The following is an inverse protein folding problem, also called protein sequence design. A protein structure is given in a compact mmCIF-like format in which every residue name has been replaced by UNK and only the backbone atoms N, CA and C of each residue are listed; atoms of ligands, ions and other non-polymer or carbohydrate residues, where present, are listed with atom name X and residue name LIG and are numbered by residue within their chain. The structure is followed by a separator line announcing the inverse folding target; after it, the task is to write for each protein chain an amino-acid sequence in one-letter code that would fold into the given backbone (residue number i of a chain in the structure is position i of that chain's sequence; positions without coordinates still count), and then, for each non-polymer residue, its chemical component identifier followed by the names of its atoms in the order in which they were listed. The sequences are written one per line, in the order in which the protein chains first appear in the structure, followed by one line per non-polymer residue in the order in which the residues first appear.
data_IF_672503252529
#
_entry.id   IF_672503252529
#
_cell.length_a   1.000
_cell.length_b   1.000
_cell.length_c   1.000
_cell.angle_alpha   90.00
_cell.angle_beta   90.00
_cell.angle_gamma   90.00
#
_symmetry.space_group_name_H-M   'P 1'
#
loop_
_entity.id
_entity.type
_entity.pdbx_description
1 polymer ?
#
# COMPACT_ATOMS: atom_id res chain seq x y z
N UNK A 1 -10.81 28.75 -0.79
CA UNK A 1 -10.24 28.13 -0.71
C UNK A 1 -9.24 26.47 -1.24
N UNK A 2 -8.67 26.28 -0.60
CA UNK A 2 -7.71 25.29 -0.88
C UNK A 2 -7.99 24.08 -1.17
N UNK A 3 -7.83 22.98 -2.18
CA UNK A 3 -8.17 21.48 -1.90
C UNK A 3 -7.26 20.72 -1.03
N UNK A 4 -6.80 20.47 -0.04
CA UNK A 4 -6.01 19.84 0.81
C UNK A 4 -6.30 18.82 1.11
N UNK A 5 -5.39 17.76 1.94
CA UNK A 5 -4.89 16.38 2.37
C UNK A 5 -4.34 16.56 3.22
N UNK A 6 -4.50 15.75 4.43
CA UNK A 6 -3.59 15.83 5.70
C UNK A 6 -2.68 15.09 5.34
N UNK A 7 -1.59 15.15 6.13
CA UNK A 7 -0.67 14.10 6.41
C UNK A 7 -0.80 13.09 7.27
N UNK A 8 -0.07 12.15 7.23
CA UNK A 8 -0.48 10.86 8.57
C UNK A 8 0.47 11.35 9.93
N UNK A 9 1.44 11.62 9.18
CA UNK A 9 2.81 11.60 10.82
C UNK A 9 2.93 13.48 10.18
N UNK A 10 2.14 14.34 10.65
CA UNK A 10 2.57 15.62 11.03
C UNK A 10 3.84 16.56 10.84
N UNK A 11 4.51 15.91 11.79
CA UNK A 11 5.77 16.33 12.00
C UNK A 11 7.19 15.75 11.72
N UNK A 12 6.87 15.01 10.31
CA UNK A 12 7.70 14.11 10.04
C UNK A 12 7.88 14.84 7.94
N UNK A 13 8.86 15.77 8.40
CA UNK A 13 9.01 16.33 7.11
C UNK A 13 9.42 16.18 5.78
N UNK A 14 10.38 15.45 6.24
CA UNK A 14 11.29 14.29 4.73
C UNK A 14 12.07 13.83 6.00
N UNK A 15 12.70 12.26 4.86
CA UNK A 15 13.08 10.97 5.50
C UNK A 15 14.47 11.17 6.46
N UNK A 16 15.23 12.49 6.15
CA UNK A 16 16.42 12.49 7.15
C UNK A 16 16.27 13.58 8.38
N UNK A 17 14.99 13.68 8.71
CA UNK A 17 15.25 14.44 9.63
C UNK A 17 15.31 13.51 11.25
N UNK A 18 16.03 14.41 11.72
CA UNK A 18 16.53 13.22 13.11
C UNK A 18 15.67 13.38 14.45
N UNK A 19 14.48 14.36 14.41
CA UNK A 19 13.24 14.83 14.67
C UNK A 19 12.14 14.19 14.52
N UNK A 20 11.78 13.29 13.55
CA UNK A 20 10.59 12.69 13.35
C UNK A 20 9.89 12.48 14.51
N UNK A 21 8.59 12.94 15.01
CA UNK A 21 7.86 12.54 15.79
C UNK A 21 6.64 11.97 15.01
N UNK A 22 6.36 10.61 15.82
CA UNK A 22 4.90 10.39 15.31
C UNK A 22 4.00 9.97 16.16
N UNK A 23 3.98 10.97 17.31
CA UNK A 23 3.30 10.55 18.65
C UNK A 23 1.99 11.92 18.30
N UNK A 24 1.95 12.45 17.00
CA UNK A 24 0.63 13.31 16.66
C UNK A 24 -0.22 12.99 15.68
N UNK A 25 0.09 11.53 15.45
CA UNK A 25 -0.86 10.81 14.38
C UNK A 25 -2.39 11.12 14.03
N UNK A 26 -3.13 12.00 13.26
CA UNK A 26 -4.82 12.25 13.60
C UNK A 26 -5.29 10.57 13.93
N UNK A 27 -6.14 10.68 14.85
CA UNK A 27 -6.61 9.52 15.28
C UNK A 27 -6.00 8.47 15.72
N UNK A 28 -4.87 8.69 16.45
CA UNK A 28 -3.66 8.22 17.41
C UNK A 28 -2.93 9.05 18.08
N UNK A 29 -3.40 9.18 19.05
CA UNK A 29 -2.33 10.74 19.82
C UNK A 29 -3.42 11.72 19.73
N UNK A 30 -3.85 11.96 19.14
CA UNK A 30 -4.61 12.89 18.96
C UNK A 30 -5.38 12.97 18.09
N UNK A 31 -7.28 13.76 18.31
CA UNK A 31 -8.12 13.46 17.81
C UNK A 31 -8.40 13.51 15.95
N UNK A 32 -8.90 12.55 15.46
CA UNK A 32 -8.66 12.50 14.33
C UNK A 32 -9.79 13.26 13.17
N UNK A 33 -9.97 13.37 12.12
CA UNK A 33 -10.48 13.89 11.29
C UNK A 33 -12.08 13.23 10.67
N UNK A 34 -12.69 12.73 11.43
CA UNK A 34 -13.79 12.09 11.12
C UNK A 34 -14.94 13.07 11.66
N UNK A 35 -15.02 14.77 10.92
CA UNK A 35 -15.66 15.43 11.73
C UNK A 35 -15.59 16.34 10.30
N UNK A 36 -16.53 17.37 10.58
CA UNK A 36 -16.79 18.28 9.69
C UNK A 36 -16.18 19.18 9.68
N UNK A 37 -14.89 19.80 10.60
CA UNK A 37 -14.09 20.92 10.97
C UNK A 37 -13.54 20.75 11.81
N UNK A 38 -12.15 20.77 11.32
CA UNK A 38 -10.77 20.66 11.80
C UNK A 38 -9.93 22.05 11.60
N UNK A 39 -9.48 22.70 12.97
CA UNK A 39 -8.64 23.59 13.29
C UNK A 39 -6.99 23.08 13.46
N UNK A 40 -6.10 22.88 12.37
CA UNK A 40 -4.58 22.28 12.27
C UNK A 40 -3.66 23.28 12.37
N UNK A 41 -2.62 23.34 12.10
CA UNK A 41 -1.48 23.93 11.66
C UNK A 41 -1.26 23.70 10.21
N UNK A 42 -1.20 24.32 9.01
CA UNK A 42 -0.92 24.33 7.83
C UNK A 42 -0.29 23.25 7.28
N UNK A 43 1.05 23.34 8.07
CA UNK A 43 1.79 22.51 7.48
C UNK A 43 1.72 20.90 7.78
N UNK A 44 0.52 20.47 8.24
CA UNK A 44 0.09 19.11 8.46
C UNK A 44 -0.90 19.24 7.37
N UNK A 45 -0.60 19.81 6.13
CA UNK A 45 -1.51 19.64 5.15
C UNK A 45 -0.43 19.50 3.83
N UNK A 46 -0.77 19.04 2.73
CA UNK A 46 -0.37 19.14 1.36
C UNK A 46 -1.79 19.78 0.41
N UNK A 47 -1.70 20.27 -0.62
CA UNK A 47 -2.31 20.42 -1.51
C UNK A 47 -2.56 19.02 -2.44
N UNK A 48 -4.25 18.51 -2.57
CA UNK A 48 -4.35 17.65 -2.99
C UNK A 48 -4.33 17.33 -4.39
N UNK A 49 -4.02 16.29 -5.20
CA UNK A 49 -3.88 16.66 -6.45
C UNK A 49 -4.70 17.21 -7.23
N UNK A 50 -4.62 18.13 -8.82
CA UNK A 50 -5.64 19.29 -9.10
C UNK A 50 -6.86 17.90 -9.59
N UNK A 51 -7.79 18.62 -9.44
CA UNK A 51 -9.50 17.49 -10.17
C UNK A 51 -9.74 16.54 -9.51
N UNK A 52 -9.03 16.07 -8.36
CA UNK A 52 -9.64 14.80 -7.62
C UNK A 52 -10.43 15.49 -6.26
N UNK A 53 -11.54 14.48 -6.72
CA UNK A 53 -12.74 14.61 -5.18
C UNK A 53 -11.68 14.61 -3.79
N UNK A 54 -12.87 14.89 -2.59
CA UNK A 54 -12.00 15.22 -0.74
C UNK A 54 -11.80 13.30 -1.37
N UNK A 55 -12.94 12.36 -1.80
CA UNK A 55 -13.19 10.98 -1.21
C UNK A 55 -11.46 10.65 -1.94
N UNK A 56 -11.44 10.88 -3.03
CA UNK A 56 -9.85 10.33 -4.04
C UNK A 56 -8.94 10.46 -2.93
N UNK A 57 -8.44 12.34 -2.88
CA UNK A 57 -8.10 12.62 -1.65
C UNK A 57 -7.67 12.09 -0.71
N UNK A 58 -8.80 11.78 0.06
CA UNK A 58 -8.65 11.30 1.99
C UNK A 58 -8.00 9.48 1.59
N UNK A 59 -7.68 8.94 0.05
CA UNK A 59 -7.21 7.67 0.18
C UNK A 59 -5.92 8.02 0.26
N UNK A 60 -5.25 9.45 0.36
CA UNK A 60 -3.71 9.00 -0.41
C UNK A 60 -2.79 9.18 0.91
N UNK A 61 -3.11 9.45 2.52
CA UNK A 61 -1.94 9.88 3.39
C UNK A 61 -1.85 8.70 3.97
N UNK A 62 -2.53 7.74 4.16
CA UNK A 62 -2.34 5.93 4.52
C UNK A 62 -1.94 5.30 3.47
N UNK A 63 -2.54 4.52 2.80
CA UNK A 63 -2.58 4.09 1.84
C UNK A 63 -1.64 4.40 0.10
N UNK A 64 -2.38 5.24 -0.16
CA UNK A 64 -1.49 5.97 -1.34
C UNK A 64 0.27 5.89 -1.14
N UNK A 65 0.34 6.83 -0.21
CA UNK A 65 1.64 6.96 0.61
C UNK A 65 2.55 6.12 0.73
N UNK A 66 1.82 5.08 1.24
CA UNK A 66 2.96 3.83 1.73
C UNK A 66 2.87 2.96 0.57
N UNK A 67 1.98 2.57 0.03
CA UNK A 67 2.54 1.81 -1.57
C UNK A 67 3.52 3.09 -2.59
N UNK A 68 3.67 4.14 -3.00
CA UNK A 68 4.05 5.35 -3.44
C UNK A 68 5.77 4.96 -2.84
N UNK A 69 5.52 5.26 -1.20
CA UNK A 69 7.15 4.81 -0.34
C UNK A 69 7.40 3.74 -0.99
N UNK A 70 6.89 2.39 -0.67
CA UNK A 70 7.19 1.54 -0.77
C UNK A 70 7.57 0.94 -2.12
N UNK A 71 6.91 1.21 -3.57
CA UNK A 71 8.01 0.90 -4.51
C UNK A 71 9.08 2.34 -5.09
N UNK A 72 7.97 3.53 -5.03
CA UNK A 72 9.17 4.65 -5.50
C UNK A 72 10.62 5.00 -4.58
N UNK A 73 10.23 5.40 -3.60
CA UNK A 73 11.42 5.77 -2.52
C UNK A 73 12.07 4.55 -2.20
N UNK A 74 12.12 3.58 -1.64
CA UNK A 74 12.71 2.40 -1.09
C UNK A 74 12.70 1.35 -2.10
N UNK A 75 11.66 0.66 -2.58
CA UNK A 75 12.05 0.05 -3.82
C UNK A 75 13.03 0.49 -5.47
N UNK A 76 12.78 1.50 -5.43
CA UNK A 76 13.42 2.33 -6.48
C UNK A 76 13.04 1.75 -7.91
N UNK A 77 11.50 1.12 -7.89
CA UNK A 77 11.07 0.44 -9.12
C UNK A 77 11.24 1.51 -10.26
N UNK A 78 11.08 0.18 -11.54
CA UNK A 78 11.86 0.91 -12.84
C UNK A 78 10.97 -0.06 -13.85
N UNK A 79 10.69 0.64 -14.95
CA UNK A 79 10.33 -0.49 -16.02
C UNK A 79 11.25 -1.66 -16.06
N UNK A 80 10.22 -2.83 -16.54
CA UNK A 80 10.42 -4.10 -16.69
C UNK A 80 10.78 -4.64 -15.16
N UNK A 81 10.54 -3.98 -14.40
CA UNK A 81 10.60 -4.92 -12.57
C UNK A 81 9.32 -5.90 -12.53
N UNK A 82 9.50 -6.55 -11.92
CA UNK A 82 8.10 -7.58 -11.44
C UNK A 82 8.00 -7.23 -10.16
N UNK A 83 6.79 -7.28 -9.53
CA UNK A 83 6.21 -6.50 -8.36
C UNK A 83 4.98 -7.55 -7.58
N UNK A 84 5.49 -7.76 -6.59
CA UNK A 84 4.27 -8.87 -6.27
C UNK A 84 3.52 -8.31 -4.96
N UNK A 85 2.27 -8.12 -5.17
CA UNK A 85 1.15 -7.60 -4.26
C UNK A 85 0.36 -7.88 -3.48
N UNK A 86 0.46 -8.04 -2.30
CA UNK A 86 -0.32 -9.38 -1.39
C UNK A 86 -2.41 -8.55 -1.50
N UNK A 87 -3.29 -9.49 -2.04
CA UNK A 87 -4.88 -8.84 -1.30
C UNK A 87 -4.93 -7.67 -2.23
N UNK A 88 -6.40 -7.61 -2.33
CA UNK A 88 -6.96 -6.31 -2.74
C UNK A 88 -6.75 -5.47 -1.98
N UNK A 89 -6.39 -5.08 -0.71
CA UNK A 89 -6.92 -4.11 0.08
C UNK A 89 -6.07 -2.43 -0.67
N UNK A 90 -6.06 -1.59 -0.03
CA UNK A 90 -6.09 0.39 -0.63
C UNK A 90 -4.26 0.09 -0.94
N UNK A 91 -3.32 -0.08 0.05
CA UNK A 91 -2.27 -0.13 -0.11
C UNK A 91 -1.85 -1.12 -1.39
N UNK A 92 -2.45 -2.43 -1.66
CA UNK A 92 -1.91 -3.12 -2.69
C UNK A 92 -2.37 -2.77 -4.11
N UNK A 93 -3.77 -1.73 -3.96
CA UNK A 93 -4.25 -1.68 -5.35
C UNK A 93 -3.65 -0.34 -5.56
N UNK A 94 -2.94 0.55 -4.95
CA UNK A 94 -2.44 1.73 -5.26
C UNK A 94 -0.44 0.91 -5.75
N UNK A 95 -0.47 -0.02 -5.15
CA UNK A 95 0.89 -0.26 -5.45
C UNK A 95 0.88 -1.09 -7.29
N UNK A 96 -0.34 -1.73 -7.47
CA UNK A 96 -1.03 -2.29 -8.79
C UNK A 96 -0.88 -1.25 -9.54
N UNK A 97 -1.61 -0.12 -9.00
CA UNK A 97 -1.77 1.46 -10.33
C UNK A 97 -0.68 1.73 -10.65
N UNK A 98 0.59 2.09 -9.52
CA UNK A 98 1.73 2.54 -9.33
C UNK A 98 2.20 1.54 -10.43
N UNK A 99 2.34 0.35 -10.05
CA UNK A 99 3.56 -0.19 -10.88
C UNK A 99 3.27 -0.65 -12.42
N UNK A 100 1.95 -0.41 -13.06
CA UNK A 100 2.06 -0.82 -13.75
C UNK A 100 2.01 0.40 -14.83
N UNK A 101 1.46 2.03 -14.08
CA UNK A 101 2.19 3.24 -14.53
C UNK A 101 3.48 2.68 -14.94
N UNK A 102 4.41 2.87 -14.25
CA UNK A 102 5.82 2.67 -14.33
C UNK A 102 6.22 1.39 -15.45
N UNK A 103 5.58 0.46 -16.47
CA UNK A 103 5.93 -0.51 -16.73
C UNK A 103 6.50 -1.60 -16.47
N UNK A 104 6.06 -1.69 -14.81
CA UNK A 104 5.88 -2.47 -14.67
C UNK A 104 5.28 -4.12 -14.50
N UNK A 105 6.20 -5.36 -14.69
CA UNK A 105 4.71 -6.17 -14.11
C UNK A 105 4.26 -6.87 -13.12
N UNK A 106 2.97 -7.00 -12.73
CA UNK A 106 2.67 -7.09 -11.57
C UNK A 106 1.95 -8.78 -11.27
N UNK A 107 2.59 -8.81 -10.33
CA UNK A 107 1.82 -10.66 -9.52
C UNK A 107 0.94 -10.23 -8.80
N UNK A 108 0.08 -10.88 -8.22
CA UNK A 108 -1.15 -10.80 -7.29
C UNK A 108 -0.77 -12.23 -6.36
N UNK A 109 -1.42 -11.87 -4.86
CA UNK A 109 -1.86 -13.36 -4.07
C UNK A 109 -3.59 -12.49 -3.97
N UNK A 110 -4.47 -12.82 -3.61
CA UNK A 110 -5.82 -13.22 -3.05
C UNK A 110 -6.21 -14.56 -2.55
N UNK A 111 -7.67 -13.71 -1.67
CA UNK A 111 -8.48 -15.53 -0.90
C UNK A 111 -9.52 -15.63 -1.77
N UNK A 112 -9.78 -15.11 -2.52
CA UNK A 112 -10.80 -15.65 -3.69
C UNK A 112 -11.19 -15.50 -5.17
N UNK A 113 -11.58 -16.61 -5.96
CA UNK A 113 -11.68 -16.65 -7.61
C UNK A 113 -12.18 -15.30 -7.85
N UNK A 114 -13.14 -14.69 -7.53
CA UNK A 114 -13.69 -13.43 -7.55
C UNK A 114 -12.67 -12.30 -7.95
N UNK A 115 -11.81 -12.45 -6.84
CA UNK A 115 -10.92 -11.22 -6.71
C UNK A 115 -9.80 -11.27 -7.53
N UNK A 116 -9.34 -12.95 -7.67
CA UNK A 116 -8.25 -13.72 -8.74
C UNK A 116 -9.13 -12.59 -10.33
N UNK A 117 -9.89 -12.95 -10.89
CA UNK A 117 -10.60 -12.87 -11.91
C UNK A 117 -10.17 -11.35 -11.99
N UNK A 118 -11.13 -10.11 -11.34
CA UNK A 118 -11.29 -8.78 -11.44
C UNK A 118 -9.18 -8.71 -11.10
N UNK A 119 -8.83 -9.10 -10.68
CA UNK A 119 -7.01 -8.61 -10.47
C UNK A 119 -6.62 -8.77 -12.21
N UNK A 120 -6.80 -9.94 -12.71
CA UNK A 120 -6.76 -10.46 -14.30
C UNK A 120 -6.97 -9.22 -15.18
N UNK A 121 -8.33 -8.79 -15.04
CA UNK A 121 -9.21 -8.14 -15.84
C UNK A 121 -8.51 -6.41 -15.62
N UNK A 122 -7.88 -6.51 -14.58
CA UNK A 122 -6.64 -4.99 -14.32
C UNK A 122 -5.36 -4.56 -14.75
N UNK A 123 -4.98 -6.07 -15.57
CA UNK A 123 -3.78 -5.91 -15.97
C UNK A 123 -2.62 -6.71 -15.40
N UNK A 124 -3.16 -7.56 -13.97
CA UNK A 124 -1.97 -8.52 -13.49
C UNK A 124 -1.64 -9.61 -14.53
N UNK A 125 -0.36 -9.80 -14.33
CA UNK A 125 0.49 -10.41 -15.10
C UNK A 125 -0.04 -12.55 -14.79
N UNK A 126 -0.36 -12.34 -13.03
CA UNK A 126 -0.66 -13.58 -12.47
C UNK A 126 -1.19 -13.21 -11.26
N UNK A 127 -2.39 -14.24 -10.72
CA UNK A 127 -2.63 -14.36 -9.77
C UNK A 127 -2.53 -16.00 -9.04
N UNK A 128 -2.44 -16.10 -7.69
CA UNK A 128 -2.65 -16.92 -6.98
C UNK A 128 -3.20 -16.71 -6.09
N UNK A 129 -4.45 -17.49 -5.38
CA UNK A 129 -5.13 -17.88 -4.50
C UNK A 129 -4.52 -18.57 -3.37
N UNK A 130 -4.22 -18.18 -2.22
CA UNK A 130 -3.41 -18.53 -1.40
C UNK A 130 -4.35 -19.47 -0.38
N UNK A 131 -5.40 -19.60 -0.51
CA UNK A 131 -6.49 -20.50 0.08
C UNK A 131 -6.45 -21.91 -0.68
N UNK A 132 -5.91 -21.87 -1.79
CA UNK A 132 -6.15 -23.31 -2.62
C UNK A 132 -4.32 -23.33 -2.99
N UNK A 133 -3.80 -22.80 -2.65
CA UNK A 133 -2.16 -22.58 -2.56
C UNK A 133 -1.54 -22.49 -1.38
N UNK A 134 -1.07 -23.13 -0.32
CA UNK A 134 -0.60 -23.06 0.48
C UNK A 134 1.34 -22.15 -0.08
N UNK A 135 1.68 -23.06 -0.83
CA UNK A 135 2.84 -22.54 -1.30
C UNK A 135 2.92 -21.85 -2.32
N UNK A 136 2.64 -20.61 -2.06
CA UNK A 136 1.60 -19.64 -3.11
C UNK A 136 3.36 -18.93 -3.32
N UNK A 137 4.27 -18.49 -2.70
CA UNK A 137 5.43 -17.86 -2.84
C UNK A 137 6.61 -18.41 -3.79
N UNK A 138 6.35 -20.14 -3.96
CA UNK A 138 7.17 -20.88 -4.63
C UNK A 138 6.56 -20.89 -6.46
N UNK A 139 4.89 -20.61 -6.09
CA UNK A 139 4.37 -20.54 -7.34
C UNK A 139 4.24 -19.23 -8.20
N UNK A 140 4.49 -18.10 -7.23
CA UNK A 140 4.95 -16.98 -7.98
C UNK A 140 5.95 -16.72 -8.64
N UNK A 141 7.30 -17.58 -7.06
CA UNK A 141 8.68 -17.72 -8.14
C UNK A 141 8.49 -18.18 -9.42
N UNK A 142 7.79 -19.83 -10.34
CA UNK A 142 7.56 -20.38 -10.79
C UNK A 142 6.74 -19.62 -11.80
N UNK A 143 5.46 -18.89 -12.04
CA UNK A 143 5.26 -18.02 -12.66
C UNK A 143 6.30 -16.98 -13.16
N UNK A 144 6.97 -16.68 -12.86
CA UNK A 144 8.01 -15.87 -13.27
C UNK A 144 9.18 -16.14 -13.85
N UNK A 145 8.53 -17.50 -14.48
CA UNK A 145 9.96 -18.53 -14.95
C UNK A 145 11.10 -18.82 -14.35
N UNK A 146 10.86 -18.89 -13.11
CA UNK A 146 12.41 -19.72 -11.60
C UNK A 146 12.91 -18.08 -11.84
N UNK A 147 12.44 -16.87 -12.28
CA UNK A 147 13.28 -15.39 -11.80
C UNK A 147 12.79 -15.41 -10.29
N UNK A 148 12.11 -15.19 -9.63
CA UNK A 148 11.36 -14.34 -8.96
C UNK A 148 11.31 -13.02 -9.13
N UNK A 149 10.24 -12.52 -8.12
CA UNK A 149 9.84 -11.07 -8.02
C UNK A 149 11.24 -9.87 -7.86
N UNK A 150 10.96 -8.76 -8.37
CA UNK A 150 11.99 -7.26 -7.86
C UNK A 150 11.36 -7.36 -6.71
N UNK A 151 10.36 -6.54 -6.60
CA UNK A 151 9.86 -6.21 -5.30
C UNK A 151 8.39 -7.19 -4.43
N UNK A 152 8.25 -6.80 -3.48
CA UNK A 152 7.24 -7.45 -2.57
C UNK A 152 6.95 -6.09 -1.12
N UNK A 153 5.37 -6.32 -2.02
CA UNK A 153 4.44 -5.20 -1.04
C UNK A 153 3.92 -5.65 -0.04
N UNK A 154 4.49 -6.11 1.19
CA UNK A 154 4.60 -7.11 2.01
C UNK A 154 3.76 -6.20 3.25
N UNK A 155 2.08 -6.97 3.13
CA UNK A 155 1.26 -5.99 3.76
C UNK A 155 0.68 -7.21 4.96
N UNK A 156 0.93 -8.43 5.28
CA UNK A 156 0.53 -9.40 5.62
C UNK A 156 1.39 -9.54 7.22
N UNK A 157 2.63 -9.31 7.04
CA UNK A 157 3.79 -9.56 8.17
C UNK A 157 3.80 -11.13 8.54
N UNK A 158 4.56 -11.49 9.50
CA UNK A 158 5.41 -12.96 10.13
C UNK A 158 4.39 -13.78 9.41
N UNK A 159 3.18 -14.19 9.14
CA UNK A 159 2.61 -15.43 8.15
C UNK A 159 2.91 -15.24 7.29
N UNK A 160 3.06 -14.70 6.31
CA UNK A 160 3.41 -14.39 4.98
C UNK A 160 4.96 -13.98 4.37
N UNK A 161 5.77 -13.85 5.40
CA UNK A 161 6.98 -13.25 5.11
C UNK A 161 7.93 -14.20 4.48
N UNK A 162 7.42 -15.66 5.16
CA UNK A 162 8.31 -16.29 4.83
C UNK A 162 7.73 -16.74 2.88
N UNK A 163 6.62 -16.69 2.49
CA UNK A 163 5.98 -17.11 1.13
C UNK A 163 6.73 -16.18 0.50
N UNK A 164 6.75 -14.48 1.23
CA UNK A 164 7.50 -13.12 0.09
C UNK A 164 8.68 -13.21 -0.34
N UNK A 165 9.94 -14.37 0.76
CA UNK A 165 10.83 -14.09 0.71
C UNK A 165 10.98 -15.38 -0.77
N UNK A 166 10.16 -16.56 -0.70
CA UNK A 166 10.40 -17.55 -1.75
C UNK A 166 9.80 -17.00 -2.75
N UNK A 167 8.55 -16.36 -2.95
CA UNK A 167 8.76 -15.36 -4.04
C UNK A 167 9.69 -14.46 -4.65
N UNK A 168 10.89 -13.91 -3.95
CA UNK A 168 11.94 -12.56 -4.12
C UNK A 168 12.78 -13.51 -5.01
N UNK A 169 13.20 -12.45 -5.97
CA UNK A 169 14.59 -13.43 -6.89
C UNK A 169 15.27 -13.26 -5.94
N UNK A 170 16.88 -13.37 -6.43
CA UNK A 170 18.05 -13.12 -5.25
C UNK A 170 17.98 -11.15 -5.44
N UNK A 171 18.92 -11.16 -4.68
CA UNK A 171 18.89 -9.30 -4.57
C UNK A 171 17.83 -8.57 -4.70
N UNK A 172 16.36 -9.28 -4.56
CA UNK A 172 15.38 -8.58 -4.14
C UNK A 172 14.70 -7.63 -2.90
N UNK A 173 13.79 -7.12 -2.95
CA UNK A 173 13.00 -5.90 -1.94
C UNK A 173 11.98 -6.09 -1.80
N UNK A 174 12.13 -6.70 -0.24
CA UNK A 174 10.59 -6.64 0.54
C UNK A 174 10.16 -5.43 1.26
N UNK A 175 8.96 -4.44 0.84
CA UNK A 175 8.97 -3.51 1.81
C UNK A 175 8.07 -4.37 2.69
N UNK A 176 8.63 -4.31 4.02
CA UNK A 176 7.52 -4.80 4.90
C UNK A 176 7.04 -3.52 5.80
N UNK A 177 5.16 -3.65 5.63
CA UNK A 177 4.35 -2.99 5.78
C UNK A 177 3.21 -3.12 6.99
N UNK A 178 2.64 -4.21 6.87
CA UNK A 178 1.51 -4.84 7.66
C UNK A 178 1.46 -5.68 8.84
N UNK A 179 0.90 -5.77 9.45
CA UNK A 179 0.49 -6.84 10.72
C UNK A 179 -0.32 -7.51 10.82
N UNK A 180 -0.97 -7.80 9.62
CA UNK A 180 -1.86 -8.83 9.58
C UNK A 180 -2.49 -10.10 10.45
N UNK A 181 -1.24 -10.77 10.18
CA UNK A 181 -1.44 -12.02 10.29
C UNK A 181 -0.33 -12.13 12.01
N UNK A 182 0.14 -10.76 12.33
CA UNK A 182 0.48 -11.02 13.67
C UNK A 182 1.58 -9.51 14.14
N UNK A 183 2.39 -9.37 15.51
CA UNK A 183 3.24 -8.25 14.98
C UNK A 183 4.85 -9.04 15.34
N UNK A 184 4.63 -10.30 15.86
CA UNK A 184 6.09 -11.03 15.96
C UNK A 184 6.23 -12.98 15.80
N UNK A 185 6.64 -12.93 14.91
CA UNK A 185 6.89 -14.29 14.36
C UNK A 185 8.30 -14.91 13.74
N UNK A 186 8.57 -16.21 13.61
CA UNK A 186 9.89 -16.97 12.77
C UNK A 186 9.86 -16.17 11.66
N UNK A 187 11.09 -15.52 11.73
CA UNK A 187 11.71 -15.34 9.92
C UNK A 187 12.71 -16.52 9.39
N UNK A 188 13.18 -16.92 8.29
CA UNK A 188 13.20 -17.86 7.82
C UNK A 188 15.42 -17.01 7.25
N UNK A 189 15.83 -16.43 8.24
CA UNK A 189 16.72 -15.77 8.24
C UNK A 189 18.18 -16.36 7.18
N UNK A 190 18.26 -17.47 7.22
CA UNK A 190 19.34 -17.94 6.26
C UNK A 190 18.78 -17.86 4.68
N UNK A 191 16.90 -18.01 4.43
CA UNK A 191 16.57 -17.55 2.73
C UNK A 191 17.10 -15.91 2.42
N UNK A 192 16.65 -15.14 3.65
CA UNK A 192 17.02 -13.83 3.10
C UNK A 192 18.50 -14.18 2.80
N UNK A 193 19.46 -14.25 3.53
CA UNK A 193 20.71 -14.57 3.59
C UNK A 193 21.11 -14.99 1.61
N UNK A 194 20.46 -15.85 1.62
CA UNK A 194 21.16 -16.74 0.33
C UNK A 194 20.66 -15.91 -0.63
N UNK A 195 19.22 -15.82 -0.09
CA UNK A 195 18.97 -15.03 -1.65
C UNK A 195 19.34 -13.10 -1.64
N UNK A 196 20.39 -12.70 -0.88
CA UNK A 196 20.85 -11.34 -0.36
C UNK A 196 19.73 -10.40 -0.73
N UNK A 197 18.58 -10.80 -0.14
CA UNK A 197 17.55 -10.15 -0.03
C UNK A 197 17.56 -8.70 0.76
N UNK A 198 16.74 -7.41 0.43
CA UNK A 198 16.60 -6.19 1.45
C UNK A 198 15.52 -6.07 1.49
N UNK A 199 15.23 -6.28 2.96
CA UNK A 199 13.88 -6.19 3.59
C UNK A 199 14.04 -4.87 4.84
N UNK A 200 12.57 -4.09 4.11
CA UNK A 200 12.76 -2.75 4.59
C UNK A 200 11.79 -2.13 5.48
N UNK A 201 11.43 -1.65 6.74
CA UNK A 201 10.01 -1.94 7.22
C UNK A 201 9.69 0.01 7.00
N UNK A 202 8.48 -0.23 6.57
CA UNK A 202 7.90 1.20 6.13
C UNK A 202 6.63 1.12 6.97
N UNK A 203 6.92 2.55 7.93
CA UNK A 203 5.27 3.12 8.05
C UNK A 203 5.09 4.20 7.04
N UNK A 204 3.93 3.85 6.77
CA UNK A 204 3.49 5.19 5.70
C UNK A 204 4.84 6.07 4.77
N UNK A 205 4.83 7.32 5.11
CA UNK A 205 5.83 8.62 4.48
C UNK A 205 5.49 9.65 5.11
N UNK A 206 6.73 10.20 4.68
CA UNK A 206 6.65 12.05 5.19
C UNK A 206 6.04 12.50 4.43
N UNK A 207 5.95 14.50 4.59
CA UNK A 207 5.63 14.91 3.92
C UNK A 207 5.81 15.65 1.71
N UNK A 208 7.35 15.57 2.25
CA UNK A 208 8.46 15.45 0.74
C UNK A 208 7.63 14.64 0.04
N UNK A 209 7.89 13.27 0.79
CA UNK A 209 7.06 12.06 -0.09
C UNK A 209 5.70 11.91 -0.43
N UNK A 210 4.65 12.60 0.49
CA UNK A 210 2.99 12.71 -0.45
C UNK A 210 3.51 14.25 -1.49
N UNK A 211 3.80 14.63 -1.19
CA UNK A 211 4.52 16.35 -2.30
C UNK A 211 4.62 15.36 -3.69
N UNK A 212 5.52 14.78 -3.46
CA UNK A 212 6.29 13.45 -4.50
C UNK A 212 5.37 12.79 -5.13
N UNK A 213 4.34 12.03 -4.40
CA UNK A 213 3.58 11.18 -4.94
C UNK A 213 2.59 12.77 -6.10
N UNK A 214 2.05 12.87 -4.77
CA UNK A 214 0.72 14.12 -5.57
C UNK A 214 1.23 14.65 -6.97
N UNK A 215 2.91 14.86 -6.97
CA UNK A 215 2.55 15.35 -8.77
C UNK A 215 3.13 14.46 -9.59
N UNK A 216 3.84 13.07 -9.21
CA UNK A 216 3.28 11.75 -9.56
C UNK A 216 2.29 12.14 -10.57
N UNK A 217 0.78 11.90 -9.12
CA UNK A 217 -0.59 11.58 -9.79
C UNK A 217 -1.39 12.46 -10.81
N UNK A 218 -0.48 13.93 -10.89
CA UNK A 218 -0.88 14.55 -11.56
C UNK A 218 -0.84 14.55 -13.00
N UNK A 219 0.08 13.99 -13.65
CA UNK A 219 0.85 13.48 -14.76
C UNK A 219 0.26 11.86 -15.23
N UNK A 220 0.10 11.00 -14.47
CA UNK A 220 0.00 9.36 -14.45
C UNK A 220 -1.39 9.46 -14.74
N UNK A 221 -2.50 9.91 -14.38
CA UNK A 221 -3.88 9.69 -15.10
C UNK A 221 -4.00 8.49 -14.19
N UNK A 222 -3.66 8.44 -12.74
CA UNK A 222 -3.92 7.55 -11.87
C UNK A 222 -5.17 7.87 -10.86
N UNK A 223 -6.46 7.31 -10.35
CA UNK A 223 -7.53 7.60 -9.49
C UNK A 223 -7.45 6.21 -8.94
N UNK A 224 -8.07 6.46 -7.47
CA UNK A 224 -8.03 5.73 -6.12
C UNK A 224 -9.00 4.84 -6.88
N UNK A 225 -8.97 3.27 -6.87
CA UNK A 225 -10.33 2.35 -6.39
C UNK A 225 -10.85 2.83 -5.52
N UNK A 226 -12.27 3.03 -5.38
CA UNK A 226 -13.30 3.73 -4.10
C UNK A 226 -14.01 2.65 -4.40
N UNK A 227 -14.41 1.57 -3.34
CA UNK A 227 -15.21 0.51 -3.37
C UNK A 227 -16.51 1.17 -3.27
N UNK A 228 -16.89 1.94 -1.67
CA UNK A 228 -18.00 1.94 -1.16
C UNK A 228 -17.71 3.55 -0.32
N UNK A 229 -18.72 4.62 -0.37
CA UNK A 229 -18.70 5.55 0.31
C UNK A 229 -19.91 5.59 1.31
N UNK A 230 -19.75 5.87 2.44
CA UNK A 230 -20.73 5.86 3.59
C UNK A 230 -21.00 7.24 4.20
N UNK A 231 -21.78 7.68 4.66
CA UNK A 231 -22.49 8.91 4.91
C UNK A 231 -21.91 8.78 6.82
N UNK A 232 -21.26 9.77 7.34
CA UNK A 232 -20.49 9.76 8.58
C UNK A 232 -21.43 8.61 9.90
N UNK A 233 -22.97 9.19 9.85
CA UNK A 233 -23.47 8.37 10.52
C UNK A 233 -23.60 7.03 10.88
N UNK A 234 -23.24 6.39 9.38
CA UNK A 234 -23.04 4.72 9.62
C UNK A 234 -21.78 4.19 9.20
N UNK A 235 -20.96 4.99 10.08
CA UNK A 235 -19.74 4.92 10.79
C UNK A 235 -19.21 3.64 10.99
N UNK A 236 -20.03 2.88 12.09
CA UNK A 236 -19.99 1.60 12.20
C UNK A 236 -20.26 0.69 11.01
N UNK A 237 -21.73 0.71 9.98
CA UNK A 237 -21.98 -0.26 8.84
C UNK A 237 -19.96 -0.06 8.15
N UNK A 238 -19.76 1.15 8.06
CA UNK A 238 -18.43 1.13 7.45
C UNK A 238 -17.34 0.12 8.03
N UNK A 239 -17.11 0.15 9.12
CA UNK A 239 -16.13 -0.53 9.99
C UNK A 239 -16.45 -2.30 9.85
N UNK A 240 -18.36 -2.68 9.67
CA UNK A 240 -18.37 -3.80 9.31
C UNK A 240 -18.56 -4.57 8.36
N UNK A 241 -18.48 -3.14 7.29
CA UNK A 241 -18.34 -3.97 5.75
C UNK A 241 -16.70 -3.92 5.17
N UNK A 242 -15.75 -2.93 5.81
CA UNK A 242 -13.85 -3.23 6.04
C UNK A 242 -13.91 -4.99 6.90
N UNK A 243 -14.33 -5.64 8.18
CA UNK A 243 -14.24 -6.53 8.71
C UNK A 243 -14.40 -7.49 7.72
N UNK A 244 -15.32 -7.36 6.86
CA UNK A 244 -16.27 -8.41 6.23
C UNK A 244 -14.68 -9.03 4.91
N UNK A 245 -13.96 -8.14 4.98
CA UNK A 245 -13.19 -8.18 3.69
C UNK A 245 -13.47 -7.93 2.06
N UNK A 246 -14.72 -8.11 1.66
CA UNK A 246 -15.09 -8.27 0.85
C UNK A 246 -15.25 -6.90 -0.36
N UNK A 247 -14.61 -5.90 0.22
CA UNK A 247 -13.79 -4.86 -0.87
C UNK A 247 -12.40 -4.61 -1.61
N UNK A 248 -12.69 -3.84 -2.65
CA UNK A 248 -11.21 -3.67 -3.19
C UNK A 248 -10.99 -1.89 -3.18
N UNK A 249 -9.62 -2.31 -2.61
CA UNK A 249 -9.24 -0.76 -2.74
C UNK A 249 -9.60 0.25 -1.13
N UNK A 250 -10.20 1.29 -1.39
CA UNK A 250 -10.76 1.84 -0.28
C UNK A 250 -12.53 1.94 0.12
N UNK A 251 -12.58 2.35 0.96
CA UNK A 251 -13.70 2.58 1.44
C UNK A 251 -13.77 4.35 1.74
N UNK A 252 -14.72 4.97 2.04
CA UNK A 252 -14.71 6.44 2.34
C UNK A 252 -15.86 7.01 3.21
N UNK A 253 -15.68 7.95 4.27
CA UNK A 253 -16.76 8.44 4.53
C UNK A 253 -16.95 9.48 4.25
N UNK A 254 -18.11 9.93 3.81
CA UNK A 254 -18.44 11.46 3.63
C UNK A 254 -19.14 12.01 5.02
N UNK A 255 -18.12 13.46 5.27
CA UNK A 255 -18.47 14.33 6.69
C UNK A 255 -19.21 15.61 6.25
#
# INVERSE_FOLDING_TARGET
GDHVVSLFFPNWVKAECPQADFSYTPGDGIDGYATSYVVRPENWFTHAPKGWTHHEAATLPTAGLTAWRALVVEGKIKAGDDVLILGTGGVSIFALQFALKMGARVWATTSSNEKAKWLLEQGVAGVVNYREEENWGEKIFEMTGNRGVDHVVEIGGPGTLAQSIAASRIGGHITLIGVFTGISGDVPTAAIMAKQLTIKGVTVGNRSEQQDMIRALEVTDIHPMIDKVFPLEEIQAAFEYQRDGKHIGKICLDV
#
